data_IF_830967285404
#
_entry.id   IF_830967285404
#
_cell.length_a   1.000
_cell.length_b   1.000
_cell.length_c   1.000
_cell.angle_alpha   90.00
_cell.angle_beta   90.00
_cell.angle_gamma   90.00
#
_symmetry.space_group_name_H-M   'P 1'
#
loop_
_entity.id
_entity.type
_entity.pdbx_description
1 polymer ?
#
# COMPACT_ATOMS: atom_id res chain seq x y z
N UNK A 1 10.37 -18.72 -56.67
CA UNK A 1 9.04 -18.51 -56.26
C UNK A 1 9.22 -17.52 -55.04
N UNK A 2 9.60 -16.15 -55.98
CA UNK A 2 9.90 -14.59 -55.63
C UNK A 2 8.92 -14.22 -54.44
N UNK A 3 9.72 -14.01 -53.19
CA UNK A 3 8.62 -13.32 -51.87
C UNK A 3 8.98 -11.91 -52.55
N UNK A 4 8.08 -11.16 -52.94
CA UNK A 4 8.04 -9.90 -53.24
C UNK A 4 8.14 -8.83 -52.36
N UNK A 5 9.11 -7.74 -51.84
CA UNK A 5 9.23 -7.01 -51.03
C UNK A 5 8.23 -6.51 -50.05
N UNK A 6 7.06 -6.54 -50.43
CA UNK A 6 6.05 -5.97 -50.50
C UNK A 6 5.33 -6.97 -49.57
N UNK A 7 5.51 -7.74 -49.09
CA UNK A 7 4.65 -9.12 -48.16
C UNK A 7 6.23 -9.04 -46.79
N UNK A 8 7.06 -8.66 -46.85
CA UNK A 8 8.36 -8.15 -45.90
C UNK A 8 8.18 -6.88 -45.27
N UNK A 9 7.43 -6.23 -46.02
CA UNK A 9 7.27 -4.87 -45.29
C UNK A 9 6.10 -4.59 -44.37
N UNK A 10 5.13 -5.67 -44.80
CA UNK A 10 4.28 -5.77 -44.20
C UNK A 10 4.41 -6.72 -43.13
N UNK A 11 4.91 -7.80 -43.11
CA UNK A 11 5.29 -8.53 -42.07
C UNK A 11 6.08 -7.95 -40.84
N UNK A 12 7.11 -6.61 -41.28
CA UNK A 12 7.80 -5.38 -40.29
C UNK A 12 6.26 -4.52 -39.73
N UNK A 13 5.14 -4.82 -40.21
CA UNK A 13 4.46 -3.46 -39.32
C UNK A 13 3.57 -4.35 -38.32
N UNK A 14 3.63 -5.88 -38.88
CA UNK A 14 2.71 -6.81 -37.81
C UNK A 14 3.37 -6.91 -36.11
N UNK A 15 4.92 -6.59 -36.00
CA UNK A 15 5.96 -6.57 -35.20
C UNK A 15 6.07 -5.77 -34.26
N UNK A 16 5.16 -4.38 -34.54
CA UNK A 16 5.51 -3.16 -33.67
C UNK A 16 3.72 -2.85 -32.92
N UNK A 17 2.97 -3.82 -32.70
CA UNK A 17 1.82 -3.61 -32.33
C UNK A 17 1.44 -4.22 -30.83
N UNK A 18 2.90 -4.56 -30.61
CA UNK A 18 2.77 -4.72 -28.50
C UNK A 18 3.72 -4.26 -27.69
N UNK A 19 3.07 -2.89 -28.07
CA UNK A 19 3.40 -2.11 -26.15
C UNK A 19 2.45 -2.62 -25.39
N UNK A 20 2.86 -3.61 -24.71
CA UNK A 20 2.64 -4.59 -23.42
C UNK A 20 2.58 -3.33 -22.79
N UNK A 21 0.83 -2.70 -22.59
CA UNK A 21 0.95 -1.32 -21.73
C UNK A 21 1.38 -1.54 -20.20
N UNK A 22 2.43 -1.13 -19.37
CA UNK A 22 2.31 -1.37 -17.94
C UNK A 22 0.67 -0.85 -17.90
N UNK A 23 0.01 -1.52 -17.73
CA UNK A 23 -1.29 -1.04 -17.13
C UNK A 23 -1.55 -0.52 -15.78
N UNK A 24 -0.92 0.83 -15.16
CA UNK A 24 -0.91 1.15 -13.91
C UNK A 24 -2.78 1.70 -14.05
N UNK A 25 -3.48 1.22 -12.98
CA UNK A 25 -4.59 1.84 -12.57
C UNK A 25 -4.56 2.82 -12.17
N UNK A 26 -5.72 3.38 -12.20
CA UNK A 26 -5.78 4.85 -11.42
C UNK A 26 -6.20 4.70 -9.93
N UNK A 27 -5.25 5.26 -9.11
CA UNK A 27 -5.67 5.46 -7.81
C UNK A 27 -6.19 6.73 -7.55
N UNK A 28 -7.53 5.89 -6.91
CA UNK A 28 -8.59 6.92 -5.77
C UNK A 28 -8.40 7.98 -5.03
N UNK A 29 -8.68 8.75 -4.69
CA UNK A 29 -8.53 10.05 -3.35
C UNK A 29 -8.44 9.03 -1.96
N UNK A 30 -7.39 9.39 -1.50
CA UNK A 30 -7.12 8.70 -0.19
C UNK A 30 -8.20 9.22 1.02
N UNK A 31 -8.67 8.27 2.08
CA UNK A 31 -9.49 8.83 2.86
C UNK A 31 -8.99 9.77 4.13
N UNK A 32 -9.71 10.58 4.72
CA UNK A 32 -9.58 11.76 5.55
C UNK A 32 -10.07 10.67 6.69
N UNK A 33 -8.21 10.20 7.41
CA UNK A 33 -8.21 9.65 7.93
C UNK A 33 -8.46 10.15 9.39
N UNK A 34 -8.06 11.86 9.62
CA UNK A 34 -8.71 12.36 10.97
C UNK A 34 -10.19 12.81 10.92
N UNK A 35 -10.87 12.51 10.41
CA UNK A 35 -12.40 12.10 10.06
C UNK A 35 -12.77 10.85 10.38
N UNK A 36 -12.08 10.09 10.39
CA UNK A 36 -12.24 8.73 10.43
C UNK A 36 -11.93 7.94 11.77
N UNK A 37 -11.01 8.93 12.24
CA UNK A 37 -10.39 8.57 13.95
C UNK A 37 -11.10 9.88 14.82
N UNK A 38 -11.97 10.41 14.29
CA UNK A 38 -12.28 11.09 15.09
C UNK A 38 -12.74 11.04 16.44
N UNK A 39 -12.68 11.66 17.46
CA UNK A 39 -12.92 11.59 19.04
C UNK A 39 -11.74 10.54 19.40
N UNK A 40 -10.97 10.45 18.94
CA UNK A 40 -9.58 9.69 19.32
C UNK A 40 -8.76 11.30 19.50
N UNK A 41 -8.88 11.42 20.89
CA UNK A 41 -8.49 12.56 21.04
C UNK A 41 -7.09 13.27 21.02
N UNK A 42 -6.14 12.18 20.95
CA UNK A 42 -4.65 12.09 20.99
C UNK A 42 -4.09 11.28 20.03
N UNK A 43 -3.67 11.90 18.81
CA UNK A 43 -3.03 11.18 17.73
C UNK A 43 -1.86 10.58 17.97
N UNK A 44 -2.24 8.89 17.90
CA UNK A 44 -1.28 7.64 17.89
C UNK A 44 -0.19 7.89 17.51
N UNK A 45 1.07 7.95 18.14
CA UNK A 45 2.67 7.81 17.55
C UNK A 45 2.79 6.62 17.32
N UNK A 46 3.67 6.01 16.38
CA UNK A 46 4.00 4.99 15.81
C UNK A 46 5.31 4.93 16.64
N UNK A 47 6.32 4.10 17.44
CA UNK A 47 7.10 3.97 18.15
C UNK A 47 8.19 2.99 17.45
N UNK A 48 7.54 1.71 16.76
CA UNK A 48 8.45 1.29 16.26
C UNK A 48 7.52 1.15 14.65
N UNK A 49 8.37 1.64 13.60
CA UNK A 49 8.36 1.84 12.07
C UNK A 49 8.67 0.59 11.42
N UNK A 50 8.80 -0.95 11.04
CA UNK A 50 9.49 -1.57 10.36
C UNK A 50 9.67 -1.36 8.70
N UNK A 51 10.42 -1.86 7.79
CA UNK A 51 10.00 -1.78 6.69
C UNK A 51 8.78 -2.16 5.99
N UNK A 52 8.18 -1.40 4.99
CA UNK A 52 6.89 -1.39 4.09
C UNK A 52 7.61 -2.19 3.26
N UNK A 53 7.17 -3.99 3.09
CA UNK A 53 7.95 -4.59 1.50
C UNK A 53 6.57 -4.35 0.73
N UNK A 54 6.91 -3.67 -0.12
CA UNK A 54 6.74 -3.40 -1.59
C UNK A 54 6.36 -4.67 -2.43
N UNK A 55 4.85 -4.62 -2.68
CA UNK A 55 4.84 -5.88 -3.79
C UNK A 55 5.38 -6.00 -5.32
N UNK A 56 6.45 -6.92 -5.18
CA UNK A 56 6.99 -7.06 -6.64
C UNK A 56 6.35 -6.77 -7.90
N UNK A 57 5.35 -7.11 -7.98
CA UNK A 57 4.31 -6.90 -9.23
C UNK A 57 4.03 -5.50 -9.44
N UNK A 58 3.83 -4.69 -8.39
CA UNK A 58 3.50 -3.50 -8.48
C UNK A 58 4.59 -2.33 -8.59
N UNK A 59 5.32 -3.02 -7.97
CA UNK A 59 7.03 -2.19 -7.70
C UNK A 59 7.25 -2.22 -9.53
N UNK A 60 7.62 -3.42 -10.31
CA UNK A 60 7.87 -3.38 -11.48
C UNK A 60 7.03 -2.44 -12.50
N UNK A 61 5.56 -2.54 -11.75
CA UNK A 61 4.49 -1.75 -12.98
C UNK A 61 4.44 -0.56 -12.62
N UNK A 62 5.43 -0.01 -11.66
CA UNK A 62 5.50 1.64 -11.07
C UNK A 62 3.93 2.03 -10.33
N UNK A 63 3.08 0.70 -10.06
CA UNK A 63 1.91 1.06 -9.78
C UNK A 63 2.11 1.81 -8.08
N UNK A 64 1.45 2.97 -7.78
CA UNK A 64 0.99 3.51 -5.93
C UNK A 64 -0.30 3.17 -5.84
N UNK A 65 -0.63 3.05 -4.52
CA UNK A 65 -1.76 2.81 -4.15
C UNK A 65 -1.55 2.86 -2.59
N UNK A 66 -3.27 2.72 -1.51
CA UNK A 66 -3.33 3.11 -0.24
C UNK A 66 -3.84 1.96 0.03
N UNK A 67 -3.96 1.65 1.48
CA UNK A 67 -4.88 0.50 1.94
C UNK A 67 -5.34 1.29 3.38
N UNK A 68 -6.21 1.31 3.60
CA UNK A 68 -7.52 1.54 4.96
C UNK A 68 -7.40 0.52 5.75
N UNK A 69 -6.76 0.15 6.96
CA UNK A 69 -7.32 -1.08 7.87
C UNK A 69 -7.70 -0.20 9.57
N UNK A 70 -8.93 -0.89 9.25
CA UNK A 70 -9.00 -0.99 11.00
C UNK A 70 -8.70 -1.92 11.86
N UNK A 71 -8.56 -1.20 12.79
CA UNK A 71 -8.08 -2.43 14.14
C UNK A 71 -7.83 -1.94 15.37
N UNK A 72 -7.57 -2.77 16.43
CA UNK A 72 -7.76 -2.12 17.69
C UNK A 72 -5.60 -1.92 18.07
N UNK A 73 -5.29 -1.12 19.41
CA UNK A 73 -3.83 -1.19 19.62
C UNK A 73 -4.36 -1.55 21.42
N UNK A 74 -4.10 -2.54 21.54
CA UNK A 74 -3.51 -2.87 22.74
C UNK A 74 -2.86 -2.10 23.78
N UNK A 75 -3.13 -2.17 25.24
CA UNK A 75 -1.77 -1.66 26.01
C UNK A 75 -0.68 -1.36 26.29
N UNK A 76 -0.32 -2.55 25.58
CA UNK A 76 0.89 -2.43 25.29
C UNK A 76 1.66 -1.91 23.82
N UNK A 77 0.69 -1.37 23.31
CA UNK A 77 0.90 -0.48 21.63
C UNK A 77 1.06 -1.48 20.97
N UNK A 78 0.06 -3.03 20.70
CA UNK A 78 0.24 -3.63 19.50
C UNK A 78 -0.85 -3.37 18.93
N UNK A 79 -0.64 -3.51 17.82
CA UNK A 79 -2.06 -3.66 16.77
C UNK A 79 -2.35 -5.38 16.33
N UNK A 80 -3.95 -5.10 16.96
CA UNK A 80 -4.46 -6.50 16.75
C UNK A 80 -5.89 -6.18 16.30
N UNK A 81 -6.67 -7.25 15.85
CA UNK A 81 -7.91 -7.35 15.28
C UNK A 81 -8.18 -6.33 13.80
N UNK A 82 -6.88 -6.90 13.18
CA UNK A 82 -6.55 -5.63 11.79
C UNK A 82 -7.83 -6.21 10.68
N UNK A 83 -8.77 -5.54 10.17
CA UNK A 83 -9.29 -5.63 9.04
C UNK A 83 -8.85 -4.40 8.14
N UNK A 84 -9.14 -5.16 6.67
CA UNK A 84 -8.87 -3.99 5.08
C UNK A 84 -10.34 -3.84 5.27
N UNK A 85 -10.53 -2.28 5.49
CA UNK A 85 -11.82 -1.50 4.57
C UNK A 85 -11.90 -1.57 3.65
N UNK A 86 -11.10 -1.06 3.25
CA UNK A 86 -10.76 -0.25 1.75
C UNK A 86 -9.66 -0.19 1.37
N UNK A 87 -9.06 0.27 0.02
CA UNK A 87 -8.16 0.07 -0.69
C UNK A 87 -7.77 0.41 -1.93
N UNK A 88 -6.60 1.20 -2.60
CA UNK A 88 -6.55 1.31 -4.08
C UNK A 88 -5.68 1.25 -4.49
N UNK A 89 -5.38 0.92 -5.85
CA UNK A 89 -6.26 0.48 -6.83
C UNK A 89 -6.48 -1.29 -6.82
N UNK A 90 -5.73 -1.82 -5.76
CA UNK A 90 -5.63 -3.50 -5.76
C UNK A 90 -5.46 -3.60 -4.42
N UNK A 91 -6.21 -4.55 -4.52
CA UNK A 91 -5.96 -5.59 -3.08
C UNK A 91 -4.26 -6.20 -3.18
N UNK A 92 -3.59 -5.92 -3.94
CA UNK A 92 -2.32 -6.67 -4.16
C UNK A 92 -1.42 -5.73 -2.84
N UNK A 93 -1.50 -5.22 -2.52
CA UNK A 93 -0.99 -4.41 -1.71
C UNK A 93 -1.46 -4.74 0.11
N UNK A 94 -3.12 -5.35 0.10
CA UNK A 94 -2.93 -5.62 1.68
C UNK A 94 -2.94 -6.38 2.66
N UNK A 95 -1.46 -7.56 2.11
CA UNK A 95 -1.38 -8.74 2.77
C UNK A 95 0.07 -7.61 3.20
N UNK A 96 0.73 -6.99 2.37
CA UNK A 96 1.69 -6.11 2.78
C UNK A 96 1.48 -4.99 3.99
N UNK A 97 0.24 -4.77 3.80
CA UNK A 97 -0.44 -3.34 4.90
C UNK A 97 -0.66 -4.57 6.21
N UNK A 98 -0.82 -5.21 6.16
CA UNK A 98 -1.33 -6.55 7.63
C UNK A 98 -0.12 -6.59 8.14
N UNK A 99 0.86 -7.14 7.62
CA UNK A 99 2.23 -7.70 7.88
C UNK A 99 3.27 -6.26 8.03
N UNK A 100 3.11 -5.34 7.78
CA UNK A 100 3.66 -3.98 8.42
C UNK A 100 2.99 -3.40 9.60
N UNK A 101 1.90 -3.07 9.69
CA UNK A 101 1.02 -2.74 11.12
C UNK A 101 1.22 -3.98 12.49
N UNK A 102 1.38 -5.75 12.11
CA UNK A 102 1.60 -6.52 12.96
C UNK A 102 2.68 -6.33 13.41
N UNK A 103 4.20 -5.82 12.82
CA UNK A 103 5.29 -5.45 13.08
C UNK A 103 5.45 -4.64 13.47
N UNK A 104 4.35 -3.26 13.86
CA UNK A 104 5.00 -2.06 14.11
C UNK A 104 4.30 -2.37 15.53
N UNK A 105 5.11 -1.07 16.20
CA UNK A 105 4.50 -0.95 18.06
C UNK A 105 3.97 0.39 17.79
N UNK A 106 3.50 1.24 18.53
CA UNK A 106 2.44 2.32 18.65
C UNK A 106 2.67 2.94 20.45
N UNK A 107 2.73 4.00 20.55
CA UNK A 107 2.08 4.41 21.76
C UNK A 107 0.91 4.13 22.57
N UNK A 108 1.32 3.34 23.77
CA UNK A 108 -0.04 2.77 24.76
C UNK A 108 -1.03 4.03 24.63
N UNK A 109 -2.49 3.48 23.70
CA UNK A 109 -2.89 4.54 24.22
C UNK A 109 -3.64 4.73 25.67
N UNK A 110 -4.01 6.23 26.37
CA UNK A 110 -3.94 6.45 27.87
C UNK A 110 -5.06 6.95 28.39
N UNK A 111 -6.47 6.25 28.56
CA UNK A 111 -7.60 6.71 28.89
C UNK A 111 -7.79 7.04 30.73
N UNK A 112 -7.58 8.71 30.75
CA UNK A 112 -7.44 9.26 32.29
C UNK A 112 -6.51 8.89 33.02
N UNK A 113 -5.36 8.99 32.08
CA UNK A 113 -3.50 8.53 32.52
C UNK A 113 -3.11 6.94 32.41
N UNK A 114 -4.52 5.82 32.49
CA UNK A 114 -4.04 4.58 32.22
C UNK A 114 -4.28 4.25 31.11
N UNK A 115 -3.11 3.47 30.62
CA UNK A 115 -3.21 2.68 29.21
C UNK A 115 -4.33 1.91 29.13
N UNK A 116 -4.84 2.13 28.31
CA UNK A 116 -6.32 1.44 27.35
C UNK A 116 -6.32 0.68 26.25
N UNK A 117 -7.33 -0.27 25.94
CA UNK A 117 -7.01 -0.46 24.70
C UNK A 117 -7.93 0.88 23.69
N UNK A 118 -7.15 0.96 22.58
CA UNK A 118 -7.88 1.81 21.86
C UNK A 118 -8.88 0.66 20.63
N UNK A 119 -9.95 0.64 20.69
CA UNK A 119 -10.74 0.07 19.43
C UNK A 119 -11.16 0.49 18.10
N UNK A 120 -11.08 -0.13 17.19
CA UNK A 120 -11.54 0.46 15.92
C UNK A 120 -10.72 1.63 15.52
N UNK A 121 -9.77 1.59 15.47
CA UNK A 121 -8.69 2.29 15.07
C UNK A 121 -8.52 2.68 13.60
N UNK A 122 -8.59 3.44 12.59
CA UNK A 122 -8.17 3.58 11.34
C UNK A 122 -6.75 3.89 10.84
N UNK A 123 -5.88 2.68 10.10
CA UNK A 123 -4.71 3.33 9.77
C UNK A 123 -4.26 2.82 8.16
N UNK A 124 -4.33 4.19 7.68
CA UNK A 124 -3.62 4.29 6.08
C UNK A 124 -2.61 4.39 6.10
N UNK A 125 -2.23 3.38 5.19
CA UNK A 125 -1.16 2.88 4.97
C UNK A 125 -0.93 3.52 3.17
N UNK A 126 0.42 3.92 2.94
CA UNK A 126 0.65 4.33 1.84
C UNK A 126 1.79 4.14 1.09
N UNK A 127 1.73 3.49 -0.28
CA UNK A 127 2.61 2.77 -1.11
C UNK A 127 2.49 3.66 -2.23
N UNK A 128 3.76 4.54 -2.33
CA UNK A 128 4.52 5.19 -2.93
C UNK A 128 5.80 5.08 -3.09
N UNK A 129 5.85 5.38 -4.57
CA UNK A 129 7.63 4.95 -5.19
C UNK A 129 8.01 6.14 -4.73
N UNK A 130 9.07 6.21 -3.76
CA UNK A 130 9.70 7.39 -3.69
C UNK A 130 11.46 6.40 -3.62
N UNK A 131 12.17 7.70 -4.50
CA UNK A 131 14.07 7.52 -4.43
C UNK A 131 14.25 7.04 -3.73
N UNK A 132 14.00 6.59 -2.28
CA UNK A 132 14.93 5.68 -1.68
C UNK A 132 14.18 4.37 -1.30
N UNK A 133 13.56 3.23 -1.82
CA UNK A 133 12.93 2.28 -1.62
C UNK A 133 14.16 1.40 -1.19
N UNK A 134 14.38 0.96 -0.32
CA UNK A 134 15.54 -0.07 0.63
C UNK A 134 15.65 -1.20 0.06
N UNK A 135 14.90 -1.86 -0.97
CA UNK A 135 15.42 -2.91 -1.80
C UNK A 135 16.24 -2.42 -2.64
N UNK A 136 16.77 -1.27 -3.06
CA UNK A 136 18.01 -0.67 -3.95
C UNK A 136 19.33 -0.21 -2.91
N UNK A 137 19.92 -1.43 -2.65
CA UNK A 137 21.07 -1.68 -2.41
C UNK A 137 21.62 -2.55 -3.54
N UNK A 138 22.12 -2.53 -5.13
CA UNK A 138 22.67 -3.17 -6.03
C UNK A 138 24.15 -2.75 -5.43
#
# INVERSE_FOLDING_TARGET
MSLSKTKLILLCYLFLASCMSLNVMPVSEKPNIQMLNRGVEWKIRRTISPKMLYPKTEFDKGQEGWVLVRGDISKQGIANNLNVVDFSPSAVFNLAAIRYLRDSQFEPYKQKGKASILKGYYFLLIFELGEEHPRYKG
#
